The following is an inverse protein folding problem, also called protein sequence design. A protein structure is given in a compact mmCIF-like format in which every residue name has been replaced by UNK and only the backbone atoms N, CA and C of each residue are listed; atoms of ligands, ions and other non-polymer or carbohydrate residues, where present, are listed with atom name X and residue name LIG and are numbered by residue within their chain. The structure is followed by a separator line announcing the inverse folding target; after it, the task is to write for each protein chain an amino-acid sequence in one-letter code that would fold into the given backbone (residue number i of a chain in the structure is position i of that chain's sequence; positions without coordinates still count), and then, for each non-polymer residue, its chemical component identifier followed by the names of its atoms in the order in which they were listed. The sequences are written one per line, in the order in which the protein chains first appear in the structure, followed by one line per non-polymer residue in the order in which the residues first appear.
data_IF_391017397404
#
_entry.id   IF_391017397404
#
_cell.length_a   1.000
_cell.length_b   1.000
_cell.length_c   1.000
_cell.angle_alpha   90.00
_cell.angle_beta   90.00
_cell.angle_gamma   90.00
#
_symmetry.space_group_name_H-M   'P 1'
#
loop_
_entity.id
_entity.type
_entity.pdbx_description
1 polymer ?
#
# COMPACT_ATOMS: atom_id res chain seq x y z
N UNK A 1 -4.22 12.89 -3.30
CA UNK A 1 -5.64 12.97 -2.77
C UNK A 1 -5.98 14.25 -2.33
N UNK A 2 -7.10 15.19 -2.32
CA UNK A 2 -7.36 16.45 -1.79
C UNK A 2 -8.29 16.08 -0.32
N UNK A 3 -7.85 15.66 0.96
CA UNK A 3 -8.04 15.45 2.13
C UNK A 3 -10.06 16.80 1.70
N UNK A 4 -11.06 16.50 2.92
CA UNK A 4 -11.92 16.96 3.04
C UNK A 4 -12.00 18.87 3.48
N UNK A 5 -11.14 19.21 3.51
CA UNK A 5 -10.36 20.40 4.10
C UNK A 5 -9.99 21.34 2.59
N UNK A 6 -9.34 20.10 2.06
CA UNK A 6 -8.23 20.91 1.05
C UNK A 6 -6.78 20.59 0.76
N UNK A 7 -6.63 20.05 1.78
CA UNK A 7 -5.25 19.76 2.87
C UNK A 7 -4.66 18.45 1.30
N UNK A 8 -3.54 18.15 1.34
CA UNK A 8 -2.94 17.36 0.12
C UNK A 8 -2.34 16.44 1.12
N UNK A 9 -3.57 15.19 1.18
CA UNK A 9 -3.23 13.94 1.38
C UNK A 9 -2.15 13.12 0.16
N UNK A 10 -1.20 13.01 0.98
CA UNK A 10 0.15 12.53 -0.26
C UNK A 10 0.39 10.67 0.59
N UNK A 11 0.67 9.66 -0.29
CA UNK A 11 1.14 8.70 0.30
C UNK A 11 2.51 8.04 -0.46
N UNK A 12 3.28 8.24 0.11
CA UNK A 12 5.13 7.45 -0.81
C UNK A 12 4.79 6.15 -1.09
N UNK A 13 4.87 5.50 -2.16
CA UNK A 13 4.61 4.42 -2.41
C UNK A 13 6.27 3.18 -2.23
N UNK A 14 6.10 2.33 -1.71
CA UNK A 14 7.10 1.82 -1.67
C UNK A 14 8.08 1.74 -2.52
N UNK A 15 9.41 1.73 -2.27
CA UNK A 15 10.49 1.55 -3.52
C UNK A 15 10.95 2.45 -4.18
N UNK A 16 9.91 3.83 -4.00
CA UNK A 16 9.51 4.70 -5.32
C UNK A 16 10.79 5.37 -5.90
N UNK A 17 11.96 5.15 -4.64
CA UNK A 17 13.45 5.65 -5.04
C UNK A 17 13.96 4.43 -6.06
N UNK A 18 13.69 3.89 -6.48
CA UNK A 18 14.47 2.71 -7.05
C UNK A 18 13.17 2.35 -8.37
N UNK A 19 11.91 3.27 -8.49
CA UNK A 19 10.95 3.42 -10.02
C UNK A 19 11.94 3.99 -11.08
N UNK A 20 11.14 3.32 -12.27
CA UNK A 20 11.32 4.03 -13.54
C UNK A 20 10.60 5.12 -13.77
N UNK A 21 10.25 5.76 -14.75
CA UNK A 21 9.50 6.98 -15.13
C UNK A 21 7.60 5.89 -15.26
N UNK A 22 6.64 6.62 -14.48
CA UNK A 22 5.34 6.07 -14.61
C UNK A 22 4.72 5.81 -16.01
N UNK A 23 3.67 5.32 -16.22
CA UNK A 23 3.53 4.91 -17.45
C UNK A 23 1.81 4.76 -16.94
N UNK A 24 0.85 5.14 -17.77
CA UNK A 24 -0.67 6.04 -17.68
C UNK A 24 -1.23 4.68 -18.85
N UNK A 25 -1.93 4.04 -18.28
CA UNK A 25 -2.37 2.99 -19.31
C UNK A 25 -4.06 3.71 -19.37
N UNK A 26 -4.70 3.06 -20.43
CA UNK A 26 -6.24 3.67 -20.93
C UNK A 26 -7.55 3.73 -20.31
N UNK A 27 -7.44 2.94 -19.28
CA UNK A 27 -8.21 2.81 -18.15
C UNK A 27 -7.66 3.84 -16.94
N UNK A 28 -6.50 4.73 -16.90
CA UNK A 28 -6.38 6.11 -16.21
C UNK A 28 -5.41 5.35 -14.87
N UNK A 29 -4.98 3.94 -15.02
CA UNK A 29 -3.91 3.13 -13.87
C UNK A 29 -2.71 3.76 -14.57
N UNK A 30 -2.02 4.30 -13.19
CA UNK A 30 -0.92 4.95 -13.30
C UNK A 30 0.03 3.63 -12.71
N UNK A 31 0.71 3.10 -13.42
CA UNK A 31 1.71 2.26 -13.02
C UNK A 31 3.12 3.07 -12.98
N UNK A 32 3.95 2.61 -11.89
CA UNK A 32 5.79 2.67 -11.81
C UNK A 32 6.49 1.52 -11.81
N UNK A 33 7.23 1.33 -12.57
CA UNK A 33 7.59 -0.15 -13.00
C UNK A 33 9.19 0.03 -11.97
N UNK A 34 9.41 -1.15 -11.53
CA UNK A 34 10.53 -1.26 -11.22
C UNK A 34 10.92 -2.67 -10.96
N UNK A 35 12.09 -3.03 -10.61
CA UNK A 35 13.31 -4.12 -11.00
C UNK A 35 12.52 -5.56 -10.08
N UNK A 36 12.58 -5.07 -9.05
CA UNK A 36 12.27 -6.07 -7.68
C UNK A 36 10.60 -6.10 -7.62
N UNK A 37 9.85 -4.99 -7.43
CA UNK A 37 8.55 -4.70 -7.49
C UNK A 37 8.13 -3.33 -7.80
N UNK A 38 6.79 -3.57 -8.39
CA UNK A 38 6.21 -2.02 -9.51
C UNK A 38 4.82 -1.65 -8.79
N UNK A 39 4.63 -0.50 -8.79
CA UNK A 39 3.77 -0.23 -7.95
C UNK A 39 2.43 0.27 -9.10
N UNK A 40 0.96 0.01 -9.15
CA UNK A 40 0.28 0.55 -9.82
C UNK A 40 -0.76 1.44 -8.98
N UNK A 41 -1.11 2.55 -9.53
CA UNK A 41 -2.02 3.50 -8.91
C UNK A 41 -3.59 3.34 -9.49
N UNK A 42 -4.66 2.93 -8.83
CA UNK A 42 -6.30 2.72 -9.76
C UNK A 42 -6.71 4.01 -8.81
N UNK A 43 -7.30 4.66 -9.49
CA UNK A 43 -8.43 5.86 -8.95
C UNK A 43 -9.78 5.48 -9.16
N UNK A 44 -10.85 5.50 -8.49
CA UNK A 44 -12.30 4.93 -8.30
C UNK A 44 -13.25 6.28 -7.84
N UNK A 45 -14.16 6.06 -8.19
CA UNK A 45 -15.05 7.06 -7.39
C UNK A 45 -15.64 6.24 -5.50
N UNK A 46 -15.00 5.20 -5.33
CA UNK A 46 -14.79 4.15 -4.20
C UNK A 46 -13.58 4.72 -3.30
N UNK A 47 -12.65 5.43 -3.80
CA UNK A 47 -11.33 5.74 -3.43
C UNK A 47 -9.88 5.25 -4.32
N UNK A 48 -8.84 5.25 -3.50
CA UNK A 48 -7.89 4.96 -4.50
C UNK A 48 -7.12 3.19 -3.74
N UNK A 49 -7.19 2.46 -4.97
CA UNK A 49 -6.06 0.86 -4.84
C UNK A 49 -4.88 1.82 -5.39
N UNK A 50 -3.65 0.97 -4.24
CA UNK A 50 -2.78 1.05 -4.63
C UNK A 50 -2.24 -0.46 -4.65
N UNK A 51 -1.93 -0.50 -5.65
CA UNK A 51 -1.20 -2.26 -5.84
C UNK A 51 0.34 -2.12 -6.22
N UNK A 52 1.21 -3.12 -4.88
CA UNK A 52 2.19 -3.57 -5.27
C UNK A 52 2.36 -5.06 -5.91
N UNK A 53 2.96 -5.00 -6.88
CA UNK A 53 3.30 -6.03 -7.62
C UNK A 53 4.51 -6.70 -7.23
N UNK A 54 4.81 -7.98 -6.76
CA UNK A 54 6.28 -8.62 -6.74
C UNK A 54 6.67 -9.12 -7.32
N UNK A 55 8.05 -9.22 -7.91
CA UNK A 55 8.46 -9.90 -9.42
C UNK A 55 8.73 -11.22 -8.97
N UNK A 56 9.08 -11.45 -7.48
CA UNK A 56 9.87 -12.45 -7.70
C UNK A 56 10.06 -13.28 -5.86
N UNK A 57 10.74 -14.48 -5.70
CA UNK A 57 11.56 -14.35 -4.08
C UNK A 57 12.42 -13.65 -3.75
N UNK A 58 13.22 -13.10 -4.67
CA UNK A 58 14.04 -12.25 -4.74
C UNK A 58 14.14 -10.60 -4.10
N UNK A 59 12.29 -10.44 -4.05
CA UNK A 59 11.96 -9.26 -3.41
C UNK A 59 12.01 -8.78 -2.15
N UNK A 60 11.95 -7.46 -1.75
CA UNK A 60 11.37 -7.41 -0.54
C UNK A 60 10.43 -7.79 0.38
N UNK A 61 10.44 -8.48 1.64
CA UNK A 61 9.22 -8.78 2.04
C UNK A 61 7.60 -7.62 2.67
N UNK A 62 8.70 -6.63 2.48
CA UNK A 62 8.09 -5.76 3.14
C UNK A 62 8.24 -4.31 2.81
N UNK A 63 6.90 -3.56 2.51
CA UNK A 63 6.52 -3.09 1.51
C UNK A 63 5.36 -1.63 2.33
N UNK A 64 6.97 -0.31 2.70
CA UNK A 64 6.13 0.70 3.60
C UNK A 64 5.97 2.01 2.39
N UNK A 65 4.45 2.29 3.32
CA UNK A 65 3.98 3.26 2.74
C UNK A 65 3.58 4.62 3.86
N UNK A 66 4.48 5.49 3.23
CA UNK A 66 4.57 6.62 4.24
C UNK A 66 3.08 7.78 3.72
N UNK A 67 2.62 7.50 5.00
CA UNK A 67 1.09 8.53 4.70
C UNK A 67 1.58 10.04 5.39
N UNK A 68 1.38 11.36 4.39
CA UNK A 68 1.11 12.63 5.58
C UNK A 68 0.12 12.13 6.50
N UNK A 69 0.12 13.02 7.79
CA UNK A 69 -0.38 13.24 8.55
C UNK A 69 -1.00 14.51 9.03
N UNK A 70 -2.30 15.39 8.80
CA UNK A 70 -2.87 16.56 9.52
C UNK A 70 -2.40 16.25 11.11
N UNK A 71 -1.90 17.81 11.53
CA UNK A 71 -1.39 17.80 13.02
C UNK A 71 -3.45 17.20 13.78
N UNK A 72 -2.56 16.38 14.82
CA UNK A 72 -3.12 15.46 15.57
C UNK A 72 -3.46 14.38 15.01
N UNK A 73 -3.74 14.19 13.58
CA UNK A 73 -4.19 12.52 13.28
C UNK A 73 -3.20 11.79 13.66
N UNK A 74 -3.51 10.28 13.82
CA UNK A 74 -2.70 9.10 14.03
C UNK A 74 -3.52 8.12 13.43
N UNK A 75 -1.93 7.49 12.52
CA UNK A 75 -2.02 6.19 11.63
C UNK A 75 -2.28 5.05 12.82
N UNK A 76 -3.67 3.93 12.71
CA UNK A 76 -3.53 3.05 13.61
C UNK A 76 -4.03 1.51 13.26
N UNK A 77 -3.56 0.33 13.68
CA UNK A 77 -4.27 -0.79 12.52
C UNK A 77 -5.31 -0.90 14.01
N UNK A 78 -6.50 -1.20 13.46
CA UNK A 78 -8.06 -1.51 13.02
C UNK A 78 -8.09 -2.89 12.55
N UNK A 79 -8.61 -3.67 13.49
CA UNK A 79 -8.70 -5.24 12.94
C UNK A 79 -7.50 -5.85 12.15
N UNK A 80 -7.71 -6.03 10.93
CA UNK A 80 -6.74 -6.63 9.74
C UNK A 80 -6.51 -5.71 8.98
N UNK A 81 -7.06 -4.62 9.26
CA UNK A 81 -6.67 -3.41 8.12
C UNK A 81 -6.13 -2.12 9.30
N UNK A 82 -6.34 -0.82 9.20
CA UNK A 82 -5.59 0.65 9.15
C UNK A 82 -6.39 1.62 8.90
N UNK A 83 -6.17 2.50 9.98
CA UNK A 83 -7.53 3.66 10.05
C UNK A 83 -6.61 5.34 10.30
N UNK A 84 -6.71 6.15 9.86
CA UNK A 84 -6.29 7.63 10.05
C UNK A 84 -7.25 7.77 10.92
N UNK A 85 -7.04 8.53 12.21
CA UNK A 85 -8.21 8.77 13.30
C UNK A 85 -7.77 10.31 13.33
N UNK A 86 -8.74 10.97 13.38
CA UNK A 86 -8.69 12.10 13.93
C UNK A 86 -8.38 12.87 15.40
N UNK A 87 -7.76 13.79 15.76
CA UNK A 87 -7.95 13.86 17.41
C UNK A 87 -9.15 13.36 18.42
N UNK A 88 -10.23 13.99 17.35
CA UNK A 88 -11.18 13.50 18.10
C UNK A 88 -12.38 12.17 18.06
N UNK A 89 -11.28 11.24 17.83
CA UNK A 89 -11.62 9.82 17.50
C UNK A 89 -12.29 9.38 16.03
N UNK A 90 -12.65 10.28 15.23
CA UNK A 90 -12.92 10.00 14.26
C UNK A 90 -12.25 9.33 12.77
N UNK A 91 -12.89 8.79 12.05
CA UNK A 91 -12.03 8.01 11.07
C UNK A 91 -11.96 9.24 10.04
N UNK A 92 -11.14 9.48 9.49
CA UNK A 92 -10.29 10.23 8.65
C UNK A 92 -10.10 9.53 7.13
N UNK A 93 -9.60 8.41 7.59
CA UNK A 93 -9.01 7.48 6.44
C UNK A 93 -9.20 6.27 6.37
N UNK A 94 -9.83 5.20 5.74
CA UNK A 94 -10.10 3.18 6.11
C UNK A 94 -9.04 2.89 5.18
N UNK A 95 -7.97 1.98 5.60
CA UNK A 95 -7.32 0.88 4.66
C UNK A 95 -7.73 -0.41 5.17
N UNK A 96 -8.35 -1.01 4.19
CA UNK A 96 -8.86 -2.10 4.21
C UNK A 96 -7.98 -3.52 4.79
N UNK A 97 -8.60 -4.49 4.99
CA UNK A 97 -7.70 -5.58 5.34
C UNK A 97 -6.31 -6.46 4.69
N UNK A 98 -5.69 -6.35 5.23
CA UNK A 98 -3.80 -6.66 4.63
C UNK A 98 -4.47 -8.06 3.32
N UNK A 99 -4.13 -7.50 1.93
CA UNK A 99 -4.39 -8.94 1.75
C UNK A 99 -3.43 -8.98 -0.04
N UNK A 100 -2.89 -10.23 0.23
CA UNK A 100 -1.68 -10.84 -1.41
C UNK A 100 -2.27 -12.20 -2.06
N UNK A 101 -2.10 -12.10 -2.80
CA UNK A 101 -2.23 -13.34 -3.61
C UNK A 101 -1.31 -13.70 -4.80
N UNK A 102 -0.71 -14.86 -5.28
CA UNK A 102 0.51 -15.51 -5.76
C UNK A 102 -0.40 -15.86 -7.57
N UNK A 103 0.46 -15.87 -8.39
CA UNK A 103 0.18 -16.02 -9.75
C UNK A 103 -0.93 -16.58 -9.85
N UNK A 104 -1.03 -18.18 -9.29
CA UNK A 104 -2.38 -18.78 -9.48
C UNK A 104 -3.55 -18.42 -8.54
N UNK A 105 -3.68 -17.03 -7.83
CA UNK A 105 -4.32 -17.00 -7.29
C UNK A 105 -4.74 -17.29 -6.01
N UNK A 106 -3.87 -18.28 -5.44
CA UNK A 106 -4.02 -18.67 -3.86
C UNK A 106 -3.46 -17.33 -3.27
N UNK A 107 -4.18 -17.49 -1.95
CA UNK A 107 -3.43 -16.71 -0.74
C UNK A 107 -2.41 -16.38 -0.33
N UNK A 108 -1.82 -15.60 0.03
CA UNK A 108 -0.37 -15.11 0.46
C UNK A 108 -0.30 -14.70 1.81
N UNK A 109 0.47 -15.13 2.85
CA UNK A 109 0.12 -14.73 4.37
C UNK A 109 0.83 -13.49 4.52
N UNK A 110 -0.24 -12.40 4.67
CA UNK A 110 0.28 -10.97 5.10
C UNK A 110 -0.50 -10.38 5.98
N UNK A 111 0.22 -9.25 7.27
CA UNK A 111 -0.33 -8.67 7.64
C UNK A 111 0.38 -6.93 7.31
N UNK A 112 -0.28 -6.30 8.67
CA UNK A 112 0.18 -4.79 8.43
C UNK A 112 0.76 -4.51 9.98
N UNK A 113 1.80 -3.72 9.56
CA UNK A 113 2.21 -3.22 11.05
C UNK A 113 1.92 -1.30 10.58
N UNK A 114 2.22 -1.22 11.98
CA UNK A 114 2.39 0.39 12.08
C UNK A 114 3.69 1.21 12.74
N UNK A 115 4.35 2.22 12.53
CA UNK A 115 5.50 3.14 12.82
C UNK A 115 4.91 4.46 12.74
N UNK A 116 4.57 5.53 13.74
CA UNK A 116 4.33 6.85 13.27
C UNK A 116 3.60 6.93 11.99
N UNK A 117 3.83 7.86 11.25
CA UNK A 117 3.04 8.06 9.84
C UNK A 117 3.51 6.45 8.62
N UNK A 118 3.92 5.42 9.34
CA UNK A 118 4.14 4.87 8.04
C UNK A 118 3.45 3.40 8.32
N UNK A 119 2.82 2.86 7.76
CA UNK A 119 2.25 1.84 7.58
C UNK A 119 3.11 0.34 6.85
N UNK A 120 3.26 -0.22 7.22
CA UNK A 120 4.42 -1.38 6.31
C UNK A 120 3.27 -2.76 6.15
N UNK A 121 3.19 -3.01 5.01
CA UNK A 121 2.66 -4.65 4.90
C UNK A 121 3.30 -5.68 4.53
N UNK A 122 3.69 -6.72 5.50
CA UNK A 122 5.02 -7.57 5.04
C UNK A 122 3.92 -8.57 4.70
N UNK A 123 4.47 -9.30 3.23
CA UNK A 123 4.15 -10.45 2.07
C UNK A 123 5.08 -11.41 2.68
N UNK A 124 4.60 -12.77 2.96
CA UNK A 124 5.43 -13.88 2.69
C UNK A 124 5.24 -14.57 1.85
N UNK A 125 6.29 -14.05 0.61
CA UNK A 125 6.32 -14.56 -0.87
C UNK A 125 7.27 -15.42 -1.03
N UNK A 126 7.95 -15.88 -0.26
CA UNK A 126 9.49 -16.30 -0.08
C UNK A 126 9.32 -17.68 -0.03
N UNK A 127 8.17 -18.28 0.33
CA UNK A 127 7.88 -19.77 1.25
C UNK A 127 7.69 -20.49 0.33
N UNK A 128 7.31 -20.35 -1.42
CA UNK A 128 6.93 -21.40 -2.71
C UNK A 128 8.15 -21.98 -2.92
N UNK A 129 9.23 -21.84 -2.73
CA UNK A 129 10.66 -22.25 -3.13
C UNK A 129 10.75 -23.77 -2.25
N UNK A 130 10.21 -24.16 -1.79
CA UNK A 130 10.29 -25.51 -1.16
C UNK A 130 8.60 -26.59 -1.06
N UNK A 131 8.49 -27.24 -1.80
CA UNK A 131 7.48 -28.49 -2.28
C UNK A 131 7.79 -29.32 -3.39
N UNK A 132 8.59 -30.44 -2.80
CA UNK A 132 8.92 -31.86 -3.32
C UNK A 132 8.81 -31.43 -5.24
#
# INVERSE_FOLDING_TARGET
MTGEDGDLFTIQLPNASAAGAPVTLPDGTVTYPGESSANSIVVSDLGVQMLTTIVGADAPTDYSYEVTLDEGQTLALVDDGAAILNPDGSTAVIVGDAWAVDADGANVSTSYAVEGSTLTQSVDHTAAENVA
#
